data_IF_214013474616
#
_entry.id   IF_214013474616
#
_cell.length_a   1.000
_cell.length_b   1.000
_cell.length_c   1.000
_cell.angle_alpha   90.00
_cell.angle_beta   90.00
_cell.angle_gamma   90.00
#
_symmetry.space_group_name_H-M   'P 1'
#
loop_
_entity.id
_entity.type
_entity.pdbx_description
1 polymer ?
#
# COMPACT_ATOMS: atom_id res chain seq x y z
N UNK A 1 17.62 16.47 0.61
CA UNK A 1 18.18 15.59 -0.21
C UNK A 1 17.84 15.83 -0.97
N UNK A 2 18.42 15.70 -2.79
CA UNK A 2 17.97 15.66 -4.47
C UNK A 2 17.27 14.47 -4.47
N UNK A 3 16.20 14.78 -5.33
CA UNK A 3 15.39 13.90 -6.42
C UNK A 3 16.27 12.58 -7.12
N UNK A 4 17.44 13.03 -7.47
CA UNK A 4 18.52 12.21 -7.68
C UNK A 4 19.10 11.09 -6.94
N UNK A 5 19.43 11.54 -5.71
CA UNK A 5 19.99 10.68 -4.77
C UNK A 5 18.70 9.62 -4.15
N UNK A 6 17.64 10.36 -4.14
CA UNK A 6 16.53 9.15 -3.91
C UNK A 6 16.21 8.35 -4.88
N UNK A 7 16.01 8.67 -6.13
CA UNK A 7 16.14 7.90 -7.50
C UNK A 7 17.37 6.50 -7.53
N UNK A 8 18.55 6.85 -6.87
CA UNK A 8 19.59 6.28 -6.59
C UNK A 8 19.52 5.43 -5.60
N UNK A 9 19.21 5.80 -4.26
CA UNK A 9 19.16 4.90 -3.26
C UNK A 9 18.10 3.96 -3.32
N UNK A 10 17.18 4.21 -4.65
CA UNK A 10 15.89 3.53 -4.88
C UNK A 10 16.59 2.04 -5.66
N UNK A 11 17.21 2.05 -6.70
CA UNK A 11 18.14 1.04 -7.70
C UNK A 11 18.96 0.86 -6.57
N UNK A 12 19.78 0.99 -5.15
CA UNK A 12 20.80 0.08 -4.68
C UNK A 12 19.71 -0.45 -3.69
N UNK A 13 18.51 -0.28 -3.55
CA UNK A 13 17.60 -0.56 -2.35
C UNK A 13 16.87 -2.14 -3.12
N UNK A 14 16.52 -1.75 -4.13
CA UNK A 14 16.07 -3.01 -5.32
C UNK A 14 17.25 -3.50 -5.75
N UNK A 15 18.55 -3.18 -5.61
CA UNK A 15 19.71 -4.23 -6.20
C UNK A 15 20.21 -5.07 -5.11
N UNK A 16 19.81 -4.68 -3.89
CA UNK A 16 20.36 -5.44 -2.56
C UNK A 16 19.04 -6.96 -2.68
N UNK A 17 17.95 -6.27 -3.10
CA UNK A 17 16.65 -7.22 -2.93
C UNK A 17 15.92 -7.46 -4.38
N UNK A 18 16.10 -8.53 -4.77
CA UNK A 18 15.93 -9.41 -6.31
C UNK A 18 14.52 -9.59 -5.65
N UNK A 19 14.34 -10.02 -4.82
CA UNK A 19 12.67 -10.04 -4.63
C UNK A 19 11.90 -9.06 -4.85
N UNK A 20 11.97 -7.42 -4.19
CA UNK A 20 11.72 -6.85 -4.28
C UNK A 20 11.59 -6.13 -5.49
N UNK A 21 12.64 -6.47 -6.41
CA UNK A 21 12.97 -5.73 -7.78
C UNK A 21 12.10 -6.22 -8.34
N UNK A 22 11.26 -8.27 -8.58
CA UNK A 22 10.44 -8.61 -8.97
C UNK A 22 8.84 -7.87 -9.28
N UNK A 23 8.34 -7.77 -7.72
CA UNK A 23 7.41 -7.38 -7.35
C UNK A 23 6.96 -5.98 -7.75
N UNK A 24 7.91 -4.97 -7.82
CA UNK A 24 7.51 -3.67 -8.25
C UNK A 24 7.38 -3.40 -9.81
N UNK A 25 8.45 -4.53 -10.33
CA UNK A 25 8.82 -3.89 -12.17
C UNK A 25 7.89 -4.35 -12.67
N UNK A 26 7.09 -5.67 -12.66
CA UNK A 26 6.74 -6.39 -13.79
C UNK A 26 5.32 -6.33 -13.16
N UNK A 27 4.70 -6.84 -11.96
CA UNK A 27 2.97 -6.66 -11.33
C UNK A 27 2.71 -5.61 -11.51
N UNK A 28 3.23 -4.25 -11.22
CA UNK A 28 2.34 -3.29 -11.24
C UNK A 28 2.70 -2.46 -11.99
N UNK A 29 3.31 -2.79 -13.03
CA UNK A 29 3.82 -1.74 -14.10
C UNK A 29 3.26 -0.63 -14.46
N UNK A 30 1.76 -0.95 -15.00
CA UNK A 30 0.59 -0.01 -14.84
C UNK A 30 0.49 1.43 -13.80
N UNK A 31 1.07 0.84 -12.86
CA UNK A 31 0.23 1.52 -11.34
C UNK A 31 2.04 2.63 -11.14
N UNK A 32 3.01 2.37 -11.92
CA UNK A 32 4.31 2.82 -11.39
C UNK A 32 4.22 4.42 -11.25
N UNK A 33 4.82 4.45 -10.21
CA UNK A 33 5.24 6.18 -9.77
C UNK A 33 5.96 6.89 -10.58
N UNK A 34 4.78 7.76 -11.29
CA UNK A 34 5.44 9.16 -12.20
C UNK A 34 5.91 10.45 -11.82
N UNK A 35 5.46 10.45 -10.91
CA UNK A 35 5.71 11.76 -9.94
C UNK A 35 7.10 11.55 -8.88
N UNK A 36 7.85 12.49 -8.71
CA UNK A 36 8.98 12.41 -7.33
C UNK A 36 8.58 12.24 -5.85
N UNK A 37 6.69 12.55 -5.71
CA UNK A 37 6.15 12.58 -4.66
C UNK A 37 5.92 11.21 -4.77
N UNK A 38 5.78 10.54 -5.82
CA UNK A 38 5.01 9.29 -5.39
C UNK A 38 6.09 7.90 -5.61
N UNK A 39 7.54 8.33 -5.89
CA UNK A 39 8.75 7.73 -5.82
C UNK A 39 8.97 8.08 -4.59
N UNK A 40 9.12 9.15 -4.05
CA UNK A 40 9.72 9.12 -2.54
C UNK A 40 8.49 8.44 -1.52
N UNK A 41 7.24 8.48 -1.69
CA UNK A 41 6.05 7.89 -0.96
C UNK A 41 6.53 6.61 -1.68
N UNK A 42 6.58 5.67 -2.57
CA UNK A 42 7.07 4.33 -2.79
C UNK A 42 8.24 4.00 -1.82
N UNK A 43 9.00 5.13 -1.34
CA UNK A 43 10.18 4.57 -0.70
C UNK A 43 10.06 4.52 0.36
N UNK A 44 9.08 5.56 1.19
CA UNK A 44 8.99 5.48 2.54
C UNK A 44 8.20 4.49 2.73
N UNK A 45 7.40 4.01 2.25
CA UNK A 45 7.00 2.79 2.27
C UNK A 45 7.44 1.46 2.20
N UNK A 46 8.56 1.14 1.42
CA UNK A 46 9.35 0.19 1.35
C UNK A 46 10.10 0.17 2.71
N UNK A 47 10.27 1.52 3.13
CA UNK A 47 11.75 1.02 4.25
C UNK A 47 10.28 0.62 5.59
N UNK A 48 9.62 1.48 5.67
CA UNK A 48 8.13 1.09 6.38
C UNK A 48 8.19 -0.42 6.69
N UNK A 49 7.93 -1.10 5.67
CA UNK A 49 7.54 -2.18 5.52
C UNK A 49 8.42 -3.18 5.89
N UNK A 50 10.01 -2.81 5.69
CA UNK A 50 11.19 -3.67 6.09
C UNK A 50 10.84 -3.91 7.50
N UNK A 51 10.80 -3.21 7.60
CA UNK A 51 10.49 -2.69 9.42
C UNK A 51 9.54 -3.05 10.09
N UNK A 52 8.20 -3.34 9.89
CA UNK A 52 6.76 -3.59 10.38
C UNK A 52 5.99 -5.01 9.61
N UNK A 53 6.39 -4.83 8.64
CA UNK A 53 5.82 -6.69 8.07
C UNK A 53 6.79 -7.65 8.60
N UNK A 54 6.19 -8.58 9.34
CA UNK A 54 6.80 -10.07 9.63
C UNK A 54 5.87 -10.92 9.05
N UNK A 55 6.76 -11.58 8.57
CA UNK A 55 5.83 -13.35 8.29
C UNK A 55 4.32 -12.49 7.45
N UNK A 56 4.43 -11.84 6.88
CA UNK A 56 3.47 -11.39 6.32
C UNK A 56 2.28 -11.01 7.13
N UNK A 57 2.47 -10.69 8.46
CA UNK A 57 1.53 -9.84 9.38
C UNK A 57 2.09 -8.95 9.62
N UNK A 58 0.93 -7.62 10.26
CA UNK A 58 1.36 -6.48 10.70
C UNK A 58 0.27 -6.59 12.19
N UNK A 59 1.42 -6.06 13.15
CA UNK A 59 1.12 -5.57 14.39
C UNK A 59 -0.20 -4.65 14.31
N UNK A 60 -0.65 -5.07 15.57
CA UNK A 60 -1.96 -4.18 15.58
C UNK A 60 -1.68 -2.78 15.48
N UNK A 61 -0.88 -2.30 16.71
CA UNK A 61 -0.17 -0.65 16.68
C UNK A 61 -0.05 0.11 15.40
N UNK A 62 0.34 -0.71 14.30
CA UNK A 62 0.55 -0.23 13.15
C UNK A 62 -0.13 -0.47 12.61
N UNK A 63 -1.53 -1.11 12.23
CA UNK A 63 -2.56 -0.89 12.18
C UNK A 63 -3.23 0.00 12.10
N UNK A 64 -3.60 0.11 13.74
CA UNK A 64 -4.39 1.51 14.53
C UNK A 64 -3.61 2.51 13.55
N UNK A 65 -1.99 2.93 13.74
CA UNK A 65 -1.36 3.90 12.96
C UNK A 65 -2.08 4.23 11.83
N UNK A 66 -1.61 3.22 10.62
CA UNK A 66 -2.08 3.49 9.63
C UNK A 66 -3.33 3.69 9.38
N UNK A 67 -4.47 3.20 10.08
CA UNK A 67 -5.89 3.54 9.93
C UNK A 67 -6.31 5.38 10.19
N UNK A 68 -5.10 6.10 11.13
CA UNK A 68 -5.46 7.52 11.10
C UNK A 68 -4.85 8.12 9.66
N UNK A 69 -3.38 7.80 9.53
CA UNK A 69 -2.95 8.12 8.26
C UNK A 69 -3.89 7.90 6.96
N UNK A 70 -4.79 6.80 6.88
CA UNK A 70 -5.87 6.71 5.73
C UNK A 70 -6.70 7.04 5.85
N UNK A 71 -7.32 7.43 7.02
CA UNK A 71 -9.20 7.84 7.01
C UNK A 71 -9.18 9.51 6.12
N UNK A 72 -7.74 10.30 6.40
CA UNK A 72 -8.21 11.91 5.21
C UNK A 72 -8.10 11.06 3.48
N UNK A 73 -7.43 10.35 3.36
CA UNK A 73 -7.32 10.08 1.88
C UNK A 73 -7.79 8.43 1.04
N UNK A 74 -7.87 9.24 0.22
CA UNK A 74 -8.63 8.56 -0.85
C UNK A 74 -7.12 7.27 -1.39
N UNK A 75 -6.75 7.74 -1.97
CA UNK A 75 -5.19 6.61 -1.97
C UNK A 75 -3.86 7.25 -1.40
N UNK A 76 -3.06 6.49 -0.89
CA UNK A 76 -1.71 7.11 -0.30
C UNK A 76 -1.71 8.26 -1.01
N UNK A 77 -1.44 8.77 -2.03
CA UNK A 77 -0.67 9.58 -2.98
C UNK A 77 -1.80 10.60 -3.03
N UNK A 78 -2.69 10.48 -2.77
CA UNK A 78 -4.26 11.69 -2.96
C UNK A 78 -5.42 10.93 -3.58
N UNK A 79 -5.51 11.38 -5.31
CA UNK A 79 -6.90 11.13 -6.05
C UNK A 79 -6.48 10.04 -7.09
N UNK A 80 -5.09 8.78 -7.06
CA UNK A 80 -4.78 8.61 -7.85
C UNK A 80 -4.43 7.44 -7.05
N UNK A 81 -4.40 6.08 -7.73
CA UNK A 81 -4.19 4.36 -7.49
C UNK A 81 -2.67 4.34 -7.92
N UNK A 82 -1.99 4.17 -6.95
CA UNK A 82 -0.62 3.75 -7.40
C UNK A 82 -0.02 2.27 -7.28
N UNK A 83 1.21 1.79 -7.36
CA UNK A 83 2.14 0.56 -7.31
C UNK A 83 1.74 0.71 -5.47
N UNK A 84 2.72 1.50 -5.19
CA UNK A 84 2.40 1.81 -3.24
C UNK A 84 0.88 1.21 -2.76
N UNK A 85 -0.25 1.77 -3.21
CA UNK A 85 -1.66 1.80 -2.66
C UNK A 85 -1.80 0.27 -3.14
N UNK A 86 -0.99 -0.97 -3.97
CA UNK A 86 -1.38 -1.97 -4.25
C UNK A 86 -0.67 -3.53 -3.35
N UNK A 87 0.62 -3.15 -3.26
CA UNK A 87 1.87 -3.38 -2.54
C UNK A 87 0.92 -3.51 -0.96
N UNK A 88 0.89 -1.86 0.01
CA UNK A 88 -0.28 -1.88 0.89
C UNK A 88 -1.13 -2.97 1.27
N UNK A 89 -2.13 -2.58 0.27
CA UNK A 89 -3.20 -3.56 0.25
C UNK A 89 -2.99 -4.98 0.40
N UNK A 90 -2.10 -5.30 -0.78
CA UNK A 90 -1.52 -7.11 -0.30
C UNK A 90 -1.01 -7.49 0.62
N UNK A 91 -0.62 -6.54 1.54
CA UNK A 91 0.77 -6.75 2.72
C UNK A 91 -0.65 -6.71 3.96
N UNK A 92 -1.52 -5.75 4.05
CA UNK A 92 -2.62 -5.61 4.42
C UNK A 92 -3.97 -7.17 4.45
N UNK A 93 -3.71 -7.71 3.17
CA UNK A 93 -4.82 -8.75 3.33
C UNK A 93 -5.17 -9.79 4.20
N UNK A 94 -4.15 -10.13 5.10
CA UNK A 94 -4.06 -11.07 6.04
C UNK A 94 -4.61 -10.67 7.19
N UNK A 95 -4.37 -9.24 7.41
CA UNK A 95 -4.08 -8.18 8.76
C UNK A 95 -5.33 -7.08 8.62
N UNK A 96 -6.10 -7.65 7.87
CA UNK A 96 -7.41 -6.53 8.29
C UNK A 96 -8.25 -6.74 9.19
N UNK A 97 -8.12 -6.04 9.83
CA UNK A 97 -9.26 -6.53 11.49
C UNK A 97 -9.82 -5.29 10.88
N UNK A 98 -11.32 -4.97 11.78
CA UNK A 98 -12.64 -4.39 11.53
C UNK A 98 -12.52 -2.93 12.04
N UNK A 99 -10.92 -2.09 11.59
CA UNK A 99 -10.63 -0.81 11.14
C UNK A 99 -11.42 -0.67 9.69
N UNK A 100 -12.23 0.59 10.30
CA UNK A 100 -13.59 0.98 9.34
C UNK A 100 -12.28 1.72 8.13
N UNK A 101 -12.05 2.40 8.58
CA UNK A 101 -10.98 3.31 7.32
C UNK A 101 -10.10 2.36 6.94
N UNK A 102 -9.15 1.79 7.03
CA UNK A 102 -8.78 0.58 6.40
C UNK A 102 -9.30 -0.32 5.25
N UNK A 103 -10.46 -0.86 5.91
CA UNK A 103 -11.10 -1.59 4.91
C UNK A 103 -12.00 -0.74 3.68
N UNK A 104 -12.43 0.86 3.79
CA UNK A 104 -12.95 1.53 2.81
C UNK A 104 -11.78 1.40 2.10
N UNK A 105 -10.52 2.34 2.72
CA UNK A 105 -9.71 2.42 1.43
C UNK A 105 -9.22 0.66 0.28
N UNK A 106 -9.35 -0.46 1.48
CA UNK A 106 -8.52 -1.32 1.14
C UNK A 106 -9.80 -1.60 -0.24
N UNK A 107 -10.88 -1.71 0.12
CA UNK A 107 -11.89 -1.90 -1.21
C UNK A 107 -11.35 -0.67 -2.36
N UNK A 108 -11.68 0.51 -1.75
CA UNK A 108 -11.36 1.49 -2.88
C UNK A 108 -10.16 1.04 -3.97
N UNK A 109 -9.03 0.84 -3.65
CA UNK A 109 -7.88 0.10 -3.80
C UNK A 109 -8.14 -0.84 -4.74
N UNK A 110 -9.34 -2.10 -4.15
CA UNK A 110 -9.30 -3.42 -4.66
C UNK A 110 -10.14 -2.81 -6.39
N UNK A 111 -11.24 -2.23 -5.91
CA UNK A 111 -12.07 -2.21 -7.16
C UNK A 111 -11.16 -1.46 -8.52
N UNK A 112 -10.23 -0.57 -8.17
CA UNK A 112 -9.42 0.16 -9.38
C UNK A 112 -8.12 -0.45 -9.68
N UNK A 113 -8.02 -1.82 -8.52
CA UNK A 113 -6.83 -2.78 -9.18
C UNK A 113 -7.17 -3.81 -10.40
N UNK A 114 -7.95 -3.61 -11.31
CA UNK A 114 -8.09 -4.41 -12.36
C UNK A 114 -8.23 -5.91 -12.04
N UNK A 115 -8.53 -6.30 -11.00
CA UNK A 115 -8.72 -7.48 -10.37
C UNK A 115 -7.52 -8.26 -10.07
N UNK A 116 -6.66 -7.56 -9.45
CA UNK A 116 -5.32 -8.20 -8.46
C UNK A 116 -5.83 -8.18 -6.82
N UNK A 117 -6.91 -7.78 -6.49
CA UNK A 117 -7.13 -7.29 -5.76
C UNK A 117 -8.42 -8.01 -5.18
N UNK A 118 -9.20 -8.92 -4.42
CA UNK A 118 -10.36 -9.18 -4.04
C UNK A 118 -10.65 -8.22 -3.46
N UNK A 119 -12.08 -7.72 -3.21
CA UNK A 119 -12.73 -6.72 -1.88
C UNK A 119 -13.35 -7.67 -1.16
N UNK A 120 -13.31 -6.81 -0.05
CA UNK A 120 -13.42 -7.54 1.30
C UNK A 120 -14.86 -7.13 1.35
N UNK A 121 -16.07 -8.15 1.16
CA UNK A 121 -17.39 -8.16 1.24
C UNK A 121 -17.42 -7.43 2.99
N UNK A 122 -18.32 -6.05 3.15
CA UNK A 122 -19.09 -5.49 3.86
C UNK A 122 -20.20 -5.97 4.57
N UNK A 123 -20.59 -6.87 5.15
CA UNK A 123 -21.74 -7.37 5.62
C UNK A 123 -22.62 -6.10 6.35
N UNK A 124 -23.43 -5.02 5.36
CA UNK A 124 -24.27 -4.12 6.03
C UNK A 124 -25.11 -5.32 7.26
N UNK A 125 -25.26 -4.81 8.91
CA UNK A 125 -25.95 -5.13 9.40
C UNK A 125 -27.13 -4.97 8.77
N UNK A 126 -28.12 -5.76 8.79
CA UNK A 126 -29.92 -5.06 8.84
C UNK A 126 -30.37 -4.77 9.80
N UNK A 127 -30.51 -3.64 9.11
CA UNK A 127 -31.33 -2.47 10.31
C UNK A 127 -32.61 -3.53 10.27
N UNK A 128 -33.09 -3.84 11.81
CA UNK A 128 -34.19 -4.18 12.31
C UNK A 128 -35.36 -2.89 12.22
N UNK A 129 -35.45 -2.62 11.73
CA UNK A 129 -36.92 -1.80 11.98
C UNK A 129 -38.03 -1.79 12.62
#
# INVERSE_FOLDING_TARGET
MSAAMALHNLELLISGNSSLRGSLTFEYYHFKATTLDEQALTYQYLEWRAQNVHENRLEKCVLEELNQIILPRAFLTGSRLTAVDLLLASDLRQSLEALGSLIRWYNAVAVRSEGKLTQIPIHRMPLYS
#
